data_IF_298976185913
#
_entry.id   IF_298976185913
#
_cell.length_a   1.000
_cell.length_b   1.000
_cell.length_c   1.000
_cell.angle_alpha   90.00
_cell.angle_beta   90.00
_cell.angle_gamma   90.00
#
_symmetry.space_group_name_H-M   'P 1'
#
loop_
_entity.id
_entity.type
_entity.pdbx_description
1 polymer ?
#
# COMPACT_ATOMS: atom_id res chain seq x y z
N UNK A 1 -1.72 14.15 -16.84
CA UNK A 1 -2.30 14.03 -15.47
C UNK A 1 -1.78 12.48 -15.56
N UNK A 2 -1.83 11.88 -14.10
CA UNK A 2 -1.76 10.76 -13.89
C UNK A 2 -2.87 10.29 -12.78
N UNK A 3 -3.03 9.19 -12.93
CA UNK A 3 -4.39 8.58 -11.43
C UNK A 3 -3.21 7.55 -10.61
N UNK A 4 -3.16 7.76 -9.43
CA UNK A 4 -2.69 6.70 -8.89
C UNK A 4 -3.53 6.03 -7.65
N UNK A 5 -3.64 4.90 -7.57
CA UNK A 5 -4.22 4.09 -6.57
C UNK A 5 -3.97 3.03 -5.96
N UNK A 6 -3.73 2.90 -4.80
CA UNK A 6 -4.15 1.21 -3.85
C UNK A 6 -5.17 1.02 -3.79
N UNK A 7 -5.22 -0.57 -3.94
CA UNK A 7 -6.12 -1.37 -4.73
C UNK A 7 -6.04 -2.71 -3.32
N UNK A 8 -6.67 -2.94 -2.59
CA UNK A 8 -6.33 -3.72 -1.65
C UNK A 8 -7.85 -4.90 -2.05
N UNK A 9 -7.35 -5.60 -3.28
CA UNK A 9 -8.12 -6.76 -3.67
C UNK A 9 -8.89 -7.69 -2.99
N UNK A 10 -8.59 -7.87 -1.35
CA UNK A 10 -9.22 -8.82 -0.43
C UNK A 10 -8.89 -10.61 -1.17
N UNK A 11 -7.99 -11.14 -0.93
CA UNK A 11 -7.26 -12.05 -1.00
C UNK A 11 -7.66 -12.37 -2.64
N UNK A 12 -7.28 -12.08 -3.30
CA UNK A 12 -6.81 -12.39 -5.10
C UNK A 12 -5.96 -13.29 -5.90
N UNK A 13 -6.69 -14.67 -5.54
CA UNK A 13 -6.61 -15.96 -5.56
C UNK A 13 -7.31 -16.67 -6.79
N UNK A 14 -6.72 -17.38 -7.62
CA UNK A 14 -7.59 -18.81 -8.13
C UNK A 14 -8.04 -19.50 -7.61
N UNK A 15 -9.53 -20.21 -8.33
CA UNK A 15 -9.91 -20.93 -8.05
C UNK A 15 -9.44 -22.23 -7.33
N UNK A 16 -10.18 -22.70 -5.88
CA UNK A 16 -9.55 -23.79 -5.29
C UNK A 16 -8.01 -23.37 -4.45
N UNK A 17 -7.70 -22.37 -5.29
CA UNK A 17 -6.52 -21.92 -4.20
C UNK A 17 -7.09 -22.07 -2.40
N UNK A 18 -6.01 -22.46 -1.20
CA UNK A 18 -6.46 -21.83 -0.19
C UNK A 18 -5.03 -20.81 0.38
N UNK A 19 -5.93 -19.88 1.02
CA UNK A 19 -5.42 -18.60 0.95
C UNK A 19 -4.97 -18.04 2.43
N UNK A 20 -5.70 -18.92 3.88
CA UNK A 20 -5.44 -18.98 5.23
C UNK A 20 -6.29 -20.09 5.63
N UNK A 21 -5.50 -20.26 6.26
CA UNK A 21 -6.41 -21.59 7.26
C UNK A 21 -7.13 -21.32 7.84
N UNK A 22 -8.73 -22.14 7.81
CA UNK A 22 -9.67 -22.33 8.14
C UNK A 22 -10.56 -21.09 7.26
N UNK A 23 -10.15 -20.86 5.89
CA UNK A 23 -10.78 -20.30 5.19
C UNK A 23 -10.65 -21.05 3.54
N UNK A 24 -11.94 -21.32 3.21
CA UNK A 24 -12.93 -22.57 1.81
C UNK A 24 -12.44 -21.30 0.83
N UNK A 25 -11.28 -22.10 -0.16
CA UNK A 25 -11.29 -21.44 -1.83
C UNK A 25 -12.33 -20.85 -1.96
N UNK A 26 -12.12 -19.77 -3.05
CA UNK A 26 -13.09 -19.67 -4.02
C UNK A 26 -13.43 -20.87 -4.60
N UNK A 27 -14.69 -20.83 -5.32
CA UNK A 27 -15.33 -21.56 -6.33
C UNK A 27 -14.69 -20.88 -7.66
N UNK A 28 -15.10 -21.79 -8.42
CA UNK A 28 -14.90 -20.86 -10.21
C UNK A 28 -16.18 -19.50 -10.11
N UNK A 29 -17.47 -19.97 -9.47
CA UNK A 29 -18.25 -19.05 -9.45
C UNK A 29 -18.16 -17.50 -8.80
N UNK A 30 -17.75 -18.30 -7.79
CA UNK A 30 -17.28 -17.17 -6.91
C UNK A 30 -16.15 -16.14 -6.89
N UNK A 31 -15.08 -16.68 -8.21
CA UNK A 31 -13.86 -16.23 -8.70
C UNK A 31 -14.39 -15.50 -9.57
N UNK A 32 -15.33 -15.76 -10.75
CA UNK A 32 -15.69 -15.24 -11.31
C UNK A 32 -16.48 -13.69 -11.32
N UNK A 33 -17.71 -14.02 -9.95
CA UNK A 33 -18.41 -12.85 -9.52
C UNK A 33 -16.96 -11.48 -8.83
N UNK A 34 -16.00 -12.41 -8.40
CA UNK A 34 -14.27 -11.76 -7.92
C UNK A 34 -13.83 -10.32 -8.83
N UNK A 35 -13.60 -11.44 -9.96
CA UNK A 35 -13.23 -10.66 -11.29
C UNK A 35 -13.67 -9.84 -12.14
N UNK A 36 -15.28 -9.88 -12.15
CA UNK A 36 -16.26 -8.49 -12.61
C UNK A 36 -15.95 -7.77 -11.60
N UNK A 37 -16.31 -7.78 -10.43
CA UNK A 37 -16.73 -7.08 -9.67
C UNK A 37 -15.18 -6.06 -9.29
N UNK A 38 -14.10 -6.66 -9.32
CA UNK A 38 -13.13 -5.70 -9.40
C UNK A 38 -12.91 -4.89 -10.62
N UNK A 39 -12.76 -5.68 -11.70
CA UNK A 39 -12.57 -5.27 -12.89
C UNK A 39 -13.66 -3.70 -13.22
N UNK A 40 -14.57 -4.03 -12.96
CA UNK A 40 -15.63 -3.10 -12.45
C UNK A 40 -14.84 -1.47 -11.86
N UNK A 41 -14.47 -2.20 -10.76
CA UNK A 41 -14.16 -1.10 -9.44
C UNK A 41 -12.54 -0.79 -10.36
N UNK A 42 -11.83 -0.65 -11.17
CA UNK A 42 -10.74 -0.78 -11.56
C UNK A 42 -11.20 0.09 -12.72
N UNK A 43 -12.51 -0.28 -13.00
CA UNK A 43 -13.04 1.12 -15.03
C UNK A 43 -13.09 1.96 -14.20
N UNK A 44 -14.03 2.49 -12.86
CA UNK A 44 -13.76 3.33 -12.44
C UNK A 44 -13.10 4.01 -11.49
N UNK A 45 -12.33 3.72 -10.98
CA UNK A 45 -10.86 4.17 -11.04
C UNK A 45 -10.07 4.61 -11.85
N UNK A 46 -10.50 4.33 -13.03
CA UNK A 46 -9.44 4.85 -14.47
C UNK A 46 -7.93 5.35 -13.86
N UNK A 47 -7.59 4.34 -13.14
CA UNK A 47 -5.56 4.82 -13.23
C UNK A 47 -5.04 4.45 -13.57
N UNK A 48 -3.93 5.46 -13.91
CA UNK A 48 -2.85 4.84 -14.47
C UNK A 48 -2.02 4.32 -13.41
N UNK A 49 -1.58 4.17 -12.88
CA UNK A 49 -0.73 3.45 -11.49
C UNK A 49 -1.66 3.20 -10.42
N UNK A 50 -1.73 1.17 -10.91
CA UNK A 50 -3.07 0.96 -9.87
C UNK A 50 -1.54 -0.11 -8.43
N UNK A 51 -1.43 -0.09 -7.36
CA UNK A 51 -0.68 -0.59 -6.16
C UNK A 51 -1.68 -2.01 -5.61
N UNK A 52 -1.33 -2.86 -5.43
CA UNK A 52 -2.16 -4.15 -5.27
C UNK A 52 -2.19 -4.61 -4.31
N UNK A 53 -3.27 -4.65 -2.81
CA UNK A 53 -2.32 -5.79 -2.04
C UNK A 53 -3.71 -6.91 -2.20
N UNK A 54 -2.85 -7.80 -1.11
CA UNK A 54 -3.72 -9.41 -1.02
C UNK A 54 -3.96 -10.13 -2.32
N UNK A 55 -2.71 -10.03 -3.07
CA UNK A 55 -2.47 -10.71 -4.50
C UNK A 55 -1.90 -11.96 -4.06
N UNK A 56 -2.64 -13.13 -4.60
CA UNK A 56 -2.32 -14.27 -4.32
C UNK A 56 -1.64 -15.00 -5.38
N UNK A 57 -2.58 -14.64 -6.44
CA UNK A 57 -1.97 -15.09 -8.02
C UNK A 57 -2.06 -13.94 -8.43
N UNK A 58 -0.54 -14.30 -9.33
CA UNK A 58 -0.28 -13.24 -10.13
C UNK A 58 -1.36 -13.23 -11.80
N UNK A 59 -1.64 -14.56 -12.22
CA UNK A 59 -2.63 -15.07 -13.06
C UNK A 59 -4.39 -14.17 -12.80
N UNK A 60 -4.55 -14.34 -11.63
CA UNK A 60 -5.97 -14.04 -10.77
C UNK A 60 -5.81 -12.50 -11.10
N UNK A 61 -4.73 -11.41 -10.61
CA UNK A 61 -4.33 -10.32 -10.78
C UNK A 61 -4.93 -10.59 -12.10
N UNK A 62 -4.20 -10.71 -13.18
CA UNK A 62 -4.12 -10.11 -14.83
C UNK A 62 -5.64 -10.57 -15.50
N UNK A 63 -6.58 -11.94 -14.65
CA UNK A 63 -7.69 -11.47 -15.00
C UNK A 63 -8.81 -10.75 -14.66
N UNK A 64 -8.40 -9.99 -13.50
CA UNK A 64 -9.33 -9.03 -12.88
C UNK A 64 -9.07 -8.01 -13.41
N UNK A 65 -7.81 -7.45 -14.03
CA UNK A 65 -7.60 -6.46 -14.83
C UNK A 65 -8.10 -6.56 -16.33
N UNK A 66 -7.74 -7.72 -16.67
CA UNK A 66 -8.69 -7.84 -18.14
C UNK A 66 -10.22 -7.34 -18.10
N UNK A 67 -10.48 -7.93 -16.92
CA UNK A 67 -12.25 -7.65 -17.18
C UNK A 67 -12.59 -6.50 -16.82
N UNK A 68 -11.37 -5.05 -16.20
CA UNK A 68 -11.88 -3.77 -16.28
C UNK A 68 -11.82 -3.31 -17.58
N UNK A 69 -11.26 -3.74 -18.98
CA UNK A 69 -11.53 -3.24 -20.45
C UNK A 69 -10.23 -2.05 -20.49
N UNK A 70 -9.29 -1.95 -19.59
CA UNK A 70 -8.17 -0.60 -19.40
C UNK A 70 -6.94 -1.46 -20.08
N UNK A 71 -6.61 -0.77 -20.52
CA UNK A 71 -5.31 -1.14 -21.10
C UNK A 71 -3.89 -0.59 -20.46
N UNK A 72 -3.01 -1.31 -19.63
CA UNK A 72 -1.91 -1.32 -18.82
C UNK A 72 -0.82 -2.07 -19.89
N UNK A 73 0.41 -1.66 -19.72
CA UNK A 73 1.81 -1.62 -20.19
C UNK A 73 2.22 -2.56 -19.63
N UNK A 74 1.92 -2.87 -18.58
CA UNK A 74 2.58 -3.75 -17.48
C UNK A 74 1.50 -4.15 -16.17
N UNK A 75 1.56 -5.39 -16.28
CA UNK A 75 0.55 -5.93 -14.35
C UNK A 75 1.19 -7.01 -14.30
N UNK A 76 2.09 -6.96 -12.92
CA UNK A 76 2.80 -7.87 -12.38
C UNK A 76 2.71 -7.86 -11.09
N UNK A 77 2.65 -9.14 -10.51
CA UNK A 77 2.50 -9.66 -8.86
C UNK A 77 3.95 -10.35 -8.44
N UNK A 78 5.37 -9.64 -8.33
CA UNK A 78 6.51 -10.46 -8.59
C UNK A 78 6.51 -10.93 -6.99
N UNK A 79 7.62 -11.79 -6.98
CA UNK A 79 7.98 -12.90 -5.74
C UNK A 79 7.81 -13.72 -5.95
N UNK A 80 8.42 -14.85 -5.53
CA UNK A 80 8.10 -16.14 -5.08
C UNK A 80 6.98 -17.08 -5.14
N UNK A 81 6.28 -17.87 -5.58
CA UNK A 81 5.05 -18.86 -5.19
C UNK A 81 5.63 -19.55 -4.08
N UNK A 82 4.73 -19.30 -3.00
CA UNK A 82 5.33 -20.02 -1.96
C UNK A 82 3.89 -21.15 -1.71
N UNK A 83 4.27 -22.57 -1.54
CA UNK A 83 3.81 -23.38 -0.89
C UNK A 83 2.12 -23.09 -1.35
N UNK A 84 1.27 -24.10 -0.79
CA UNK A 84 -0.10 -24.22 -0.52
C UNK A 84 -0.84 -23.20 0.22
N UNK A 85 -0.11 -22.83 1.54
CA UNK A 85 -0.77 -21.09 1.83
C UNK A 85 0.20 -20.38 1.73
N UNK A 86 0.76 -19.23 1.19
CA UNK A 86 1.40 -18.75 1.14
C UNK A 86 1.39 -17.30 1.68
N UNK A 87 1.86 -16.33 1.13
CA UNK A 87 1.60 -15.09 1.86
C UNK A 87 1.09 -13.83 0.75
N UNK A 88 0.06 -13.61 0.77
CA UNK A 88 -0.20 -12.17 -0.24
C UNK A 88 0.33 -11.78 -0.62
N UNK A 89 1.15 -11.32 -1.94
CA UNK A 89 1.99 -10.31 -2.52
C UNK A 89 1.43 -8.74 -2.66
N UNK A 90 1.83 -8.29 -3.12
CA UNK A 90 1.62 -6.86 -3.39
C UNK A 90 2.35 -6.63 -5.29
N UNK A 91 0.68 -6.50 -6.09
CA UNK A 91 1.27 -6.24 -7.17
C UNK A 91 0.75 -4.80 -7.83
N UNK A 92 1.35 -4.65 -9.32
CA UNK A 92 1.37 -3.17 -9.80
C UNK A 92 0.74 -3.37 -11.14
N UNK A 93 -0.14 -2.53 -11.31
CA UNK A 93 -0.42 -2.63 -12.79
C UNK A 93 -0.27 -0.77 -13.31
N UNK A 94 0.29 -0.91 -14.79
CA UNK A 94 0.53 0.51 -14.69
C UNK A 94 0.61 0.97 -16.32
N UNK A 95 0.45 2.09 -16.98
CA UNK A 95 0.48 2.25 -18.15
C UNK A 95 1.73 3.01 -18.50
N UNK A 96 2.16 4.01 -17.34
CA UNK A 96 3.67 4.26 -17.55
C UNK A 96 4.30 3.35 -18.08
N UNK A 97 5.95 3.86 -18.79
CA UNK A 97 7.10 3.14 -19.03
C UNK A 97 7.57 2.16 -17.60
N UNK A 98 8.40 1.22 -17.81
CA UNK A 98 8.84 0.87 -16.28
C UNK A 98 9.93 0.72 -17.02
N UNK A 99 10.91 1.26 -16.05
CA UNK A 99 12.27 0.60 -15.71
C UNK A 99 12.59 -0.27 -15.02
N UNK A 100 12.22 -0.56 -13.59
CA UNK A 100 12.50 -1.24 -13.04
C UNK A 100 11.85 -1.97 -12.20
N UNK A 101 11.18 -2.92 -11.74
CA UNK A 101 10.32 -3.57 -10.49
C UNK A 101 11.20 -4.50 -9.65
N UNK A 102 10.90 -4.50 -8.11
CA UNK A 102 11.80 -5.28 -7.57
C UNK A 102 10.86 -5.42 -6.45
N UNK A 103 11.24 -6.21 -5.16
CA UNK A 103 10.44 -6.69 -4.14
C UNK A 103 12.01 -6.48 -3.23
N UNK A 104 11.46 -5.54 -2.33
CA UNK A 104 12.22 -5.18 -0.89
C UNK A 104 11.70 -6.45 0.34
N UNK A 105 12.38 -7.51 0.79
CA UNK A 105 12.13 -8.12 1.43
C UNK A 105 12.86 -7.87 3.32
N UNK A 106 13.83 -7.63 3.07
CA UNK A 106 14.60 -7.40 3.78
C UNK A 106 14.97 -5.71 4.36
N UNK A 107 14.89 -5.79 5.94
CA UNK A 107 15.75 -4.45 6.51
C UNK A 107 16.89 -4.24 6.55
N UNK A 108 17.33 -3.19 6.54
CA UNK A 108 18.50 -2.80 6.69
C UNK A 108 19.28 -3.19 8.12
N UNK A 109 20.35 -3.06 8.78
CA UNK A 109 20.38 -4.03 9.56
C UNK A 109 20.09 -2.89 10.93
N UNK A 110 20.39 -1.88 10.38
CA UNK A 110 20.15 -0.88 11.70
C UNK A 110 18.61 -1.09 12.39
N UNK A 111 17.71 -1.14 11.15
CA UNK A 111 16.15 -1.12 11.51
C UNK A 111 15.71 -2.63 12.03
N UNK A 112 16.20 -3.50 12.22
CA UNK A 112 16.00 -4.60 12.94
C UNK A 112 15.81 -4.20 14.61
N UNK A 113 14.42 -5.11 14.84
CA UNK A 113 14.15 -5.04 16.18
C UNK A 113 14.08 -6.55 16.79
N UNK A 114 13.86 -6.60 17.86
CA UNK A 114 13.84 -7.67 18.89
C UNK A 114 12.04 -7.63 19.06
N UNK A 115 11.63 -8.57 18.82
CA UNK A 115 10.32 -8.74 19.19
C UNK A 115 9.88 -10.00 20.26
N UNK A 116 9.25 -9.42 21.67
CA UNK A 116 9.51 -10.26 22.14
C UNK A 116 8.59 -11.41 22.03
N UNK A 117 9.26 -12.99 22.41
CA UNK A 117 9.19 -14.30 22.53
C UNK A 117 8.95 -14.53 21.11
N UNK A 118 9.00 -13.69 19.52
CA UNK A 118 9.27 -13.66 18.71
C UNK A 118 10.59 -13.97 18.11
N UNK A 119 11.68 -13.52 19.04
CA UNK A 119 13.24 -12.68 18.40
C UNK A 119 13.22 -11.57 17.30
N UNK A 120 14.46 -11.96 16.46
CA UNK A 120 14.50 -10.77 15.36
C UNK A 120 13.58 -10.94 14.71
N UNK A 121 12.97 -9.62 14.18
CA UNK A 121 12.14 -8.77 13.37
C UNK A 121 13.00 -8.47 12.52
N UNK A 122 13.20 -8.87 10.87
CA UNK A 122 14.38 -8.62 10.16
C UNK A 122 13.79 -8.20 8.49
N UNK A 123 12.87 -8.33 8.33
CA UNK A 123 11.66 -8.24 6.99
C UNK A 123 10.26 -7.89 7.13
N UNK A 124 9.75 -7.69 5.76
CA UNK A 124 7.91 -7.17 5.62
C UNK A 124 7.89 -8.63 5.52
N UNK A 125 6.61 -8.18 6.26
CA UNK A 125 6.02 -9.72 6.03
C UNK A 125 5.20 -9.96 4.40
N UNK A 126 5.17 -8.71 3.95
CA UNK A 126 4.61 -8.79 2.39
C UNK A 126 5.82 -7.94 2.22
N UNK A 127 6.67 -8.01 1.08
CA UNK A 127 7.59 -7.31 0.31
C UNK A 127 7.19 -6.48 -0.44
N UNK A 128 7.89 -4.91 0.35
CA UNK A 128 7.31 -3.58 -0.54
C UNK A 128 7.71 -3.98 -1.75
N UNK A 129 6.47 -3.48 -2.63
CA UNK A 129 7.18 -3.53 -4.18
C UNK A 129 7.37 -2.12 -4.75
N UNK A 130 8.62 -1.95 -5.37
CA UNK A 130 9.18 -1.01 -5.79
C UNK A 130 9.18 -1.00 -7.73
N UNK A 131 8.86 0.20 -7.96
CA UNK A 131 8.68 0.32 -9.43
C UNK A 131 9.25 1.86 -9.67
N UNK A 132 9.90 2.02 -11.07
CA UNK A 132 10.68 3.30 -11.11
C UNK A 132 10.05 2.93 -12.68
N UNK A 133 9.09 3.92 -12.58
CA UNK A 133 8.75 4.46 -13.77
C UNK A 133 9.00 5.99 -14.58
N UNK A 134 8.58 5.68 -15.97
CA UNK A 134 9.01 6.68 -16.54
C UNK A 134 7.48 7.57 -16.80
N UNK A 135 7.64 8.36 -16.49
CA UNK A 135 6.38 9.87 -17.22
C UNK A 135 6.76 9.95 -18.31
N UNK A 136 5.49 10.34 -19.41
CA UNK A 136 5.76 10.76 -20.67
C UNK A 136 5.23 12.26 -20.85
N UNK A 137 4.94 12.90 -19.60
CA UNK A 137 4.63 14.18 -19.15
C UNK A 137 5.43 14.60 -18.17
N UNK A 138 6.07 15.93 -18.00
CA UNK A 138 6.39 16.28 -16.94
C UNK A 138 7.17 17.46 -17.94
N UNK A 139 8.24 18.64 -17.01
CA UNK A 139 9.20 19.48 -17.51
C UNK A 139 10.44 18.55 -18.01
N UNK A 140 10.73 17.79 -17.84
CA UNK A 140 11.69 16.56 -18.81
C UNK A 140 10.98 15.58 -19.05
N UNK A 141 10.87 15.09 -20.70
CA UNK A 141 10.49 13.82 -20.93
C UNK A 141 11.40 12.78 -20.84
N UNK A 142 10.36 12.16 -19.83
CA UNK A 142 11.37 10.57 -19.39
C UNK A 142 11.67 10.93 -17.94
N UNK A 143 11.10 11.67 -17.06
CA UNK A 143 11.35 12.04 -15.56
C UNK A 143 10.95 10.52 -15.25
N UNK A 144 11.96 10.39 -14.20
CA UNK A 144 12.01 8.85 -13.18
C UNK A 144 10.66 9.14 -12.32
N UNK A 145 9.61 8.65 -11.88
CA UNK A 145 8.83 8.62 -11.15
C UNK A 145 9.08 7.07 -10.03
N UNK A 146 9.29 7.11 -8.82
CA UNK A 146 9.33 6.00 -7.60
C UNK A 146 7.97 5.79 -7.23
N UNK A 147 7.63 4.34 -7.43
CA UNK A 147 6.07 3.75 -6.82
C UNK A 147 6.93 2.75 -5.65
N UNK A 148 5.86 3.26 -4.40
CA UNK A 148 6.06 2.10 -3.49
C UNK A 148 5.34 1.30 -3.25
N UNK A 149 4.69 0.21 -3.48
CA UNK A 149 3.57 -0.27 -3.13
C UNK A 149 3.73 -0.96 -1.73
N UNK A 150 3.01 -0.58 -0.63
CA UNK A 150 3.03 -1.54 0.54
C UNK A 150 1.70 -2.14 0.91
N UNK A 151 2.04 -3.09 1.87
CA UNK A 151 0.55 -3.95 3.06
C UNK A 151 1.49 -4.04 4.26
N UNK A 152 1.51 -2.77 5.25
CA UNK A 152 2.19 -3.40 6.28
C UNK A 152 1.33 -4.26 7.58
N UNK A 153 1.90 -4.88 8.41
CA UNK A 153 1.53 -5.42 9.00
C UNK A 153 0.70 -5.10 10.25
N UNK A 154 -0.83 -6.18 9.66
CA UNK A 154 -2.24 -5.95 10.04
C UNK A 154 -2.19 -5.17 11.54
N UNK A 155 -3.09 -4.97 12.43
CA UNK A 155 -3.73 -4.22 13.61
C UNK A 155 -3.97 -5.46 14.26
N UNK A 156 -4.25 -7.02 13.53
CA UNK A 156 -4.39 -8.17 14.37
C UNK A 156 -3.53 -8.71 15.38
N UNK A 157 -3.98 -9.20 16.51
CA UNK A 157 -2.98 -9.52 17.48
C UNK A 157 -2.14 -10.75 16.88
N UNK A 158 -0.95 -10.55 17.34
CA UNK A 158 -0.46 -11.91 16.49
C UNK A 158 0.32 -12.56 18.01
N UNK A 159 -0.95 -13.57 18.08
CA UNK A 159 -0.53 -14.86 18.94
C UNK A 159 0.81 -15.44 18.57
N UNK A 160 1.05 -16.53 19.83
CA UNK A 160 2.14 -17.13 19.34
C UNK A 160 1.66 -19.05 19.08
N UNK A 161 2.55 -19.30 18.05
CA UNK A 161 1.78 -20.75 17.44
C UNK A 161 3.32 -21.64 17.56
N UNK A 162 2.38 -23.14 17.31
CA UNK A 162 3.90 -23.83 16.99
C UNK A 162 4.35 -24.39 15.99
N UNK A 163 5.24 -24.95 15.51
CA UNK A 163 5.76 -25.32 13.77
C UNK A 163 4.43 -25.86 13.53
N UNK A 164 3.18 -26.39 14.13
CA UNK A 164 2.19 -27.13 13.12
C UNK A 164 0.93 -25.85 12.97
N UNK A 165 1.41 -24.55 13.62
CA UNK A 165 0.31 -23.67 13.47
C UNK A 165 -0.37 -24.17 14.73
N UNK A 166 -0.86 -24.31 15.99
CA UNK A 166 -1.38 -24.69 17.04
C UNK A 166 -1.47 -23.53 17.79
N UNK A 167 -2.14 -22.98 18.60
CA UNK A 167 -2.03 -21.81 19.45
C UNK A 167 -1.52 -22.59 20.48
N UNK A 168 -0.20 -21.67 20.93
CA UNK A 168 -0.01 -21.78 21.92
C UNK A 168 0.09 -21.02 23.32
N UNK A 169 -0.82 -19.65 23.30
CA UNK A 169 -1.64 -18.86 24.05
C UNK A 169 -3.29 -19.09 24.08
N UNK A 170 -3.85 -18.40 25.16
CA UNK A 170 -5.09 -18.56 25.22
C UNK A 170 -5.68 -16.79 24.94
N UNK A 171 -6.44 -17.40 23.82
CA UNK A 171 -6.65 -16.15 22.76
C UNK A 171 -7.79 -15.16 23.78
N UNK A 172 -8.78 -15.53 24.85
CA UNK A 172 -9.68 -15.55 25.45
C UNK A 172 -9.44 -14.85 27.15
N UNK A 173 -7.94 -14.74 27.05
CA UNK A 173 -7.05 -13.91 28.24
C UNK A 173 -6.98 -12.81 27.78
N UNK A 174 -7.79 -11.47 28.29
CA UNK A 174 -7.03 -10.26 27.65
C UNK A 174 -5.78 -9.98 28.10
N UNK A 175 -4.78 -10.35 29.06
CA UNK A 175 -3.62 -9.69 29.29
C UNK A 175 -2.82 -10.58 28.19
N UNK A 176 -2.93 -11.95 27.69
CA UNK A 176 -2.27 -11.96 26.44
C UNK A 176 -2.53 -11.57 25.26
N UNK A 177 -3.88 -11.19 25.02
CA UNK A 177 -4.30 -10.37 23.92
C UNK A 177 -4.00 -9.26 23.89
N UNK A 178 -3.50 -8.55 25.41
CA UNK A 178 -2.62 -7.07 25.02
C UNK A 178 -1.28 -7.32 24.66
N UNK A 179 -0.52 -8.37 25.01
CA UNK A 179 0.60 -8.54 24.73
C UNK A 179 0.64 -9.15 23.12
N UNK A 180 -0.01 -10.21 22.66
CA UNK A 180 -0.55 -9.74 21.15
C UNK A 180 -0.44 -8.83 20.09
N UNK A 181 -1.16 -7.96 20.84
CA UNK A 181 -1.23 -6.81 20.38
C UNK A 181 -0.17 -5.88 20.14
N UNK A 182 0.41 -5.49 21.17
CA UNK A 182 1.86 -5.14 21.60
C UNK A 182 2.95 -5.65 20.31
N UNK A 183 2.79 -7.02 20.11
CA UNK A 183 3.89 -7.79 19.25
C UNK A 183 3.43 -7.05 17.49
N UNK A 184 2.61 -7.32 17.36
CA UNK A 184 1.79 -6.61 16.19
C UNK A 184 2.60 -5.23 16.34
N UNK A 185 2.08 -4.35 17.00
CA UNK A 185 2.52 -2.90 17.28
C UNK A 185 3.96 -3.05 16.84
N UNK A 186 4.82 -3.87 17.34
CA UNK A 186 6.19 -3.58 17.39
C UNK A 186 6.63 -3.92 16.21
N UNK A 187 5.94 -5.31 15.30
CA UNK A 187 6.27 -5.92 14.09
C UNK A 187 5.98 -4.47 13.25
N UNK A 188 4.96 -3.48 12.75
CA UNK A 188 4.18 -2.85 12.61
C UNK A 188 5.12 -1.25 12.39
N UNK A 189 5.36 -1.39 13.21
CA UNK A 189 6.84 -0.10 14.17
C UNK A 189 8.02 -0.37 13.54
N UNK A 190 8.09 -1.82 13.34
CA UNK A 190 9.85 -1.83 12.64
C UNK A 190 9.47 -1.99 11.12
N UNK A 191 8.39 -2.21 10.70
CA UNK A 191 7.92 -2.32 9.06
C UNK A 191 8.30 -0.64 8.63
N UNK A 192 7.39 -0.04 9.44
CA UNK A 192 7.40 1.73 9.20
C UNK A 192 8.58 2.42 9.30
N UNK A 193 9.28 1.74 10.51
CA UNK A 193 10.88 2.27 10.22
C UNK A 193 11.96 1.92 9.26
N UNK A 194 11.78 0.59 8.85
CA UNK A 194 12.64 0.27 7.18
C UNK A 194 12.16 0.92 6.32
N UNK A 195 10.95 0.65 5.83
CA UNK A 195 10.06 1.56 4.72
C UNK A 195 10.72 2.90 5.06
N UNK A 196 10.86 3.52 5.56
CA UNK A 196 11.42 5.16 6.68
C UNK A 196 12.60 5.46 5.69
N UNK A 197 13.72 4.21 6.15
CA UNK A 197 14.96 4.07 5.29
C UNK A 197 14.89 4.07 3.81
N UNK A 198 14.14 3.54 3.28
CA UNK A 198 13.75 3.10 1.59
C UNK A 198 13.36 4.53 1.19
N UNK A 199 12.60 5.04 1.85
CA UNK A 199 12.00 6.63 1.32
C UNK A 199 13.62 7.65 1.77
N UNK A 200 13.68 7.77 2.20
CA UNK A 200 15.11 8.62 2.46
C UNK A 200 16.34 8.10 1.32
N UNK A 201 16.21 7.20 1.31
CA UNK A 201 17.24 6.54 0.41
C UNK A 201 16.77 6.69 -1.21
N UNK A 202 15.86 6.96 -1.57
CA UNK A 202 14.90 7.66 -2.74
C UNK A 202 15.05 9.27 -2.77
N UNK A 203 14.96 9.56 -2.10
CA UNK A 203 14.12 11.37 -1.97
C UNK A 203 15.47 12.06 -1.69
N UNK A 204 15.80 12.11 -0.77
CA UNK A 204 17.15 12.46 -0.40
C UNK A 204 18.46 13.40 -1.40
N UNK A 205 18.15 14.51 -1.48
CA UNK A 205 19.26 14.92 -2.45
C UNK A 205 20.49 15.27 -2.03
N UNK A 206 20.94 15.30 -0.93
CA UNK A 206 22.48 14.99 -0.63
C UNK A 206 22.71 13.80 -0.86
N UNK A 207 21.89 12.48 -1.07
CA UNK A 207 22.21 11.33 -2.24
C UNK A 207 23.09 11.59 -3.36
N UNK A 208 23.98 9.71 -3.07
CA UNK A 208 24.41 10.42 -4.61
C UNK A 208 23.61 9.71 -5.80
N UNK A 209 22.71 9.91 -5.78
CA UNK A 209 21.40 9.94 -7.06
C UNK A 209 20.56 11.40 -7.21
N UNK A 210 20.77 12.13 -6.12
CA UNK A 210 19.83 13.55 -5.89
C UNK A 210 18.88 13.58 -5.74
N UNK A 211 18.28 12.50 -5.32
CA UNK A 211 16.46 12.53 -5.16
C UNK A 211 15.38 12.36 -5.99
N UNK A 212 15.46 11.16 -6.33
CA UNK A 212 13.78 11.49 -7.11
C UNK A 212 12.27 11.53 -6.76
N UNK A 213 11.88 11.62 -7.41
CA UNK A 213 9.95 12.28 -6.85
C UNK A 213 9.38 10.55 -6.27
N UNK A 214 8.80 10.54 -5.77
CA UNK A 214 8.01 9.19 -5.13
C UNK A 214 6.42 9.31 -4.94
N UNK A 215 5.66 8.63 -5.16
CA UNK A 215 5.20 8.24 -3.97
C UNK A 215 4.79 6.80 -3.93
N UNK A 216 4.18 7.13 -2.34
CA UNK A 216 3.92 5.93 -1.85
C UNK A 216 2.46 5.47 -1.52
N UNK A 217 2.11 3.67 -1.81
CA UNK A 217 0.58 4.15 -1.59
C UNK A 217 0.22 2.33 -1.02
N UNK A 218 -0.65 2.09 -0.77
CA UNK A 218 -1.22 0.79 -0.04
C UNK A 218 -2.02 0.89 1.56
N UNK A 219 -1.89 -0.33 1.59
CA UNK A 219 -2.79 -0.36 3.18
C UNK A 219 -1.85 -0.05 4.14
N UNK A 220 -1.62 0.83 4.94
CA UNK A 220 -1.14 1.40 5.80
C UNK A 220 -1.38 0.21 6.89
N UNK A 221 -2.40 -0.47 7.29
CA UNK A 221 -3.06 -0.92 8.80
C UNK A 221 -2.73 0.09 9.61
N UNK A 222 -3.46 1.42 9.58
CA UNK A 222 -3.75 2.23 10.15
C UNK A 222 -3.43 3.69 10.15
N UNK A 223 -4.17 4.46 10.79
CA UNK A 223 -4.41 5.71 10.19
C UNK A 223 -3.73 7.02 9.98
N UNK A 224 -3.68 8.26 8.99
CA UNK A 224 -2.23 8.42 8.39
C UNK A 224 -1.62 9.48 9.56
N UNK A 225 -2.87 9.77 10.31
CA UNK A 225 -1.97 10.49 11.61
C UNK A 225 -1.46 9.55 12.69
N UNK A 226 -1.61 8.26 12.95
CA UNK A 226 -0.98 7.58 13.54
C UNK A 226 0.84 7.56 13.74
N UNK A 227 1.06 7.13 14.79
CA UNK A 227 2.66 6.70 14.76
C UNK A 227 3.57 6.08 14.06
N UNK A 228 2.72 5.22 13.66
CA UNK A 228 3.45 4.50 12.28
C UNK A 228 3.54 5.15 10.88
N UNK A 229 2.44 5.28 10.83
CA UNK A 229 2.25 6.50 9.24
C UNK A 229 3.30 7.63 9.77
N UNK A 230 3.02 8.50 10.53
CA UNK A 230 4.03 9.33 10.50
C UNK A 230 5.32 9.55 10.95
N UNK A 231 5.79 8.14 11.33
CA UNK A 231 7.41 7.65 11.66
C UNK A 231 7.60 7.65 9.52
N UNK A 232 6.72 7.24 8.84
CA UNK A 232 7.38 6.61 7.46
C UNK A 232 7.41 8.19 7.16
N UNK A 233 6.24 9.63 7.25
CA UNK A 233 6.33 10.17 6.61
C UNK A 233 7.42 11.60 7.17
N UNK A 234 7.65 11.20 8.20
CA UNK A 234 8.51 12.79 9.14
C UNK A 234 7.88 13.79 8.72
N UNK A 235 6.72 14.01 8.79
CA UNK A 235 6.09 14.95 8.21
C UNK A 235 6.28 16.65 9.33
N UNK A 236 6.83 15.46 10.48
CA UNK A 236 6.77 16.59 11.96
C UNK A 236 8.15 17.24 12.20
N UNK A 237 9.05 16.80 11.01
CA UNK A 237 10.08 17.36 11.16
C UNK A 237 10.12 18.38 10.42
N UNK A 238 9.68 18.20 9.54
CA UNK A 238 9.55 19.72 8.54
C UNK A 238 8.86 21.01 9.01
N UNK A 239 8.50 20.93 10.50
CA UNK A 239 8.10 22.15 11.12
C UNK A 239 9.41 22.94 11.32
N UNK A 240 10.11 22.46 12.06
CA UNK A 240 11.07 22.69 12.64
C UNK A 240 12.75 22.09 12.20
N UNK A 241 13.12 22.05 10.71
CA UNK A 241 14.16 21.98 9.89
C UNK A 241 13.67 21.79 8.10
N UNK A 242 14.14 23.00 7.70
CA UNK A 242 13.47 22.87 5.74
C UNK A 242 14.23 21.78 5.75
N UNK A 243 15.57 21.74 5.62
CA UNK A 243 16.79 20.51 5.35
C UNK A 243 15.49 19.31 5.24
N UNK A 244 15.06 18.89 6.11
CA UNK A 244 13.84 17.58 5.91
C UNK A 244 13.05 17.07 5.62
N UNK A 245 12.58 18.44 4.32
CA UNK A 245 11.56 18.58 3.43
C UNK A 245 12.05 17.62 2.40
N UNK A 246 13.05 17.60 1.76
CA UNK A 246 13.67 16.46 0.87
C UNK A 246 13.24 15.33 0.82
N UNK A 247 13.18 14.11 2.03
CA UNK A 247 12.95 13.38 2.88
C UNK A 247 11.49 13.31 3.09
N UNK A 248 11.10 14.38 3.37
CA UNK A 248 9.13 13.81 4.01
C UNK A 248 8.54 13.77 3.32
N UNK A 249 7.20 12.90 3.26
CA UNK A 249 6.07 12.51 2.52
C UNK A 249 5.23 13.09 3.06
N UNK A 250 4.64 14.08 2.09
CA UNK A 250 3.28 14.16 2.66
C UNK A 250 2.19 13.45 1.93
N UNK A 251 1.43 13.47 2.96
CA UNK A 251 -0.54 12.98 2.49
C UNK A 251 -1.01 13.42 1.38
N UNK A 252 -1.46 12.88 -0.02
CA UNK A 252 -1.92 13.71 -0.97
C UNK A 252 -3.40 14.50 -0.86
N UNK A 253 -4.00 14.11 0.42
CA UNK A 253 -5.29 14.65 0.91
C UNK A 253 -4.94 15.76 1.23
N UNK A 254 -4.17 16.05 2.63
CA UNK A 254 -3.11 17.32 2.65
C UNK A 254 -2.45 18.49 2.05
N UNK A 255 -2.10 17.78 0.87
CA UNK A 255 -1.51 18.82 -0.22
C UNK A 255 -2.41 18.84 -1.45
N UNK A 256 -3.71 18.55 -1.67
CA UNK A 256 -4.39 18.61 -2.76
C UNK A 256 -5.18 19.94 -2.86
N UNK A 257 -4.92 20.59 -4.26
CA UNK A 257 -4.91 21.85 -4.88
C UNK A 257 -6.37 22.02 -5.24
N UNK A 258 -7.59 20.93 -5.25
CA UNK A 258 -8.59 21.09 -5.38
C UNK A 258 -9.68 21.04 -4.15
N UNK A 259 -10.65 21.46 -3.85
CA UNK A 259 -12.07 20.87 -2.65
C UNK A 259 -12.00 20.06 -2.85
N UNK A 260 -11.53 19.13 -1.46
CA UNK A 260 -11.95 17.77 -1.01
C UNK A 260 -13.28 17.41 -0.45
N UNK A 261 -13.67 16.50 -0.69
CA UNK A 261 -14.50 15.68 0.45
C UNK A 261 -14.44 15.97 1.81
N UNK A 262 -15.10 16.41 2.15
CA UNK A 262 -15.19 16.23 3.79
C UNK A 262 -14.29 14.82 4.80
N UNK A 263 -13.29 15.48 5.65
CA UNK A 263 -12.60 14.49 6.27
C UNK A 263 -13.13 13.08 6.84
N UNK A 264 -14.16 13.14 7.08
CA UNK A 264 -15.26 11.97 7.86
C UNK A 264 -15.80 11.30 6.76
N UNK A 265 -15.77 11.59 5.63
CA UNK A 265 -16.29 10.23 4.38
C UNK A 265 -14.85 9.93 3.76
N UNK A 266 -13.75 10.55 4.12
CA UNK A 266 -12.75 9.40 3.52
C UNK A 266 -12.24 8.64 4.20
N UNK A 267 -12.42 7.37 4.11
CA UNK A 267 -12.76 5.89 4.81
C UNK A 267 -12.34 4.71 4.14
N UNK A 268 -11.64 4.06 4.32
CA UNK A 268 -11.16 2.75 3.22
C UNK A 268 -11.51 1.53 3.89
N UNK A 269 -12.32 1.43 5.09
CA UNK A 269 -12.02 0.29 5.71
C UNK A 269 -13.26 0.68 7.31
N UNK A 270 -14.16 -0.15 6.92
CA UNK A 270 -14.74 0.16 8.75
C UNK A 270 -14.52 -1.58 9.80
N UNK A 271 -14.06 -0.75 10.77
CA UNK A 271 -13.56 -2.11 11.28
C UNK A 271 -15.00 -2.20 12.81
N UNK A 272 -16.04 -3.02 13.15
CA UNK A 272 -16.57 -2.65 14.38
C UNK A 272 -17.78 -1.44 14.03
N UNK A 273 -17.70 -1.03 13.01
CA UNK A 273 -18.38 0.39 12.98
C UNK A 273 -17.87 1.68 12.92
N UNK A 274 -16.61 1.63 12.89
CA UNK A 274 -15.46 2.84 13.31
C UNK A 274 -15.06 2.65 11.40
N UNK A 275 -14.85 3.94 10.93
CA UNK A 275 -14.52 4.06 9.81
C UNK A 275 -12.58 4.31 9.98
N UNK A 276 -11.74 4.09 9.60
CA UNK A 276 -10.73 4.56 9.08
C UNK A 276 -10.02 4.49 7.51
N UNK A 277 -9.30 5.55 7.51
CA UNK A 277 -8.26 5.84 6.54
C UNK A 277 -6.89 4.83 6.07
N UNK A 278 -7.04 3.68 6.00
CA UNK A 278 -5.98 2.58 6.19
C UNK A 278 -5.17 2.66 4.45
N UNK A 279 -5.54 2.77 3.38
CA UNK A 279 -5.79 2.85 1.97
C UNK A 279 -5.16 4.15 1.85
N UNK A 280 -3.86 4.13 2.13
CA UNK A 280 -3.13 6.08 1.38
C UNK A 280 -2.46 6.08 0.23
N UNK A 281 -2.16 7.37 -0.08
CA UNK A 281 -1.31 7.69 -0.72
C UNK A 281 -0.46 8.83 -0.05
N UNK A 282 0.93 8.76 -0.12
CA UNK A 282 1.76 9.87 0.15
C UNK A 282 3.22 10.47 -0.58
N UNK A 283 3.17 11.47 -1.23
CA UNK A 283 3.83 12.13 -2.28
C UNK A 283 5.22 12.62 -1.71
N UNK A 284 6.17 12.72 -2.70
CA UNK A 284 7.35 13.02 -1.84
C UNK A 284 7.37 15.05 -2.24
N UNK A 285 8.19 15.79 -2.10
CA UNK A 285 7.91 17.07 -2.04
C UNK A 285 8.24 17.87 -3.19
N UNK A 286 8.25 16.91 -4.19
CA UNK A 286 8.09 17.09 -5.84
C UNK A 286 6.40 17.64 -6.04
N UNK A 287 5.51 17.12 -5.56
CA UNK A 287 4.11 17.04 -5.26
C UNK A 287 3.78 18.26 -4.78
N UNK A 288 4.30 19.29 -3.96
CA UNK A 288 3.71 20.07 -3.09
C UNK A 288 3.98 21.43 -4.32
N UNK A 289 2.66 22.01 -4.14
CA UNK A 289 2.47 22.88 -5.47
C UNK A 289 3.38 24.15 -5.03
N UNK A 290 3.78 23.93 -3.71
CA UNK A 290 3.97 25.21 -2.89
C UNK A 290 6.07 25.48 -3.30
N UNK A 291 6.45 24.01 -3.49
CA UNK A 291 7.73 23.73 -2.98
C UNK A 291 8.63 24.56 -4.40
N UNK A 292 9.56 24.72 -4.35
CA UNK A 292 10.76 25.13 -4.79
C UNK A 292 10.94 24.39 -6.09
N UNK A 293 11.19 22.98 -5.37
CA UNK A 293 11.33 22.09 -6.47
C UNK A 293 10.19 21.09 -7.01
N UNK A 294 9.47 21.75 -6.61
CA UNK A 294 7.66 21.16 -7.57
C UNK A 294 7.87 20.96 -8.76
N UNK A 295 7.92 19.38 -9.46
CA UNK A 295 7.66 19.01 -10.53
C UNK A 295 5.59 18.94 -11.23
N UNK A 296 5.56 19.02 -10.25
CA UNK A 296 3.70 18.69 -10.19
C UNK A 296 2.92 19.30 -8.92
N UNK A 297 1.61 19.05 -8.87
CA UNK A 297 0.92 19.38 -7.66
C UNK A 297 0.27 17.72 -7.62
N UNK A 298 -0.57 17.35 -6.51
CA UNK A 298 -1.51 16.94 -5.98
C UNK A 298 -2.91 17.93 -6.84
N UNK A 299 -3.65 16.95 -7.73
CA UNK A 299 -5.20 18.09 -7.89
C UNK A 299 -6.17 17.65 -6.53
N UNK A 300 -6.70 16.23 -6.85
CA UNK A 300 -7.59 16.30 -6.06
C UNK A 300 -7.21 14.79 -5.65
N UNK A 301 -7.75 14.07 -4.58
CA UNK A 301 -7.94 12.84 -3.97
C UNK A 301 -9.39 12.65 -3.73
N UNK A 302 -10.06 11.26 -4.35
CA UNK A 302 -11.59 10.40 -3.85
C UNK A 302 -11.29 9.33 -3.19
N UNK A 303 -12.23 8.85 -2.71
CA UNK A 303 -12.71 7.75 -2.19
C UNK A 303 -13.80 6.97 -2.65
N UNK A 304 -13.71 5.78 -3.01
CA UNK A 304 -14.97 5.15 -3.81
C UNK A 304 -15.23 3.91 -2.87
N UNK A 305 -16.00 3.81 -1.66
CA UNK A 305 -16.52 3.29 -0.30
C UNK A 305 -17.86 2.94 -0.29
N UNK A 306 -18.71 2.81 -1.33
CA UNK A 306 -20.27 2.58 -1.05
C UNK A 306 -20.33 1.46 -0.93
N UNK A 307 -19.39 0.62 -1.59
CA UNK A 307 -19.95 -0.85 -1.46
C UNK A 307 -19.53 -1.23 0.00
N UNK A 308 -18.56 -0.52 0.95
CA UNK A 308 -18.55 -0.58 2.83
C UNK A 308 -19.89 -0.81 3.39
N UNK A 309 -20.77 -0.53 2.75
CA UNK A 309 -22.33 0.17 3.49
C UNK A 309 -23.50 -1.42 2.89
N UNK A 310 -22.95 -2.06 1.89
CA UNK A 310 -23.48 -3.00 1.25
C UNK A 310 -23.42 -4.26 2.23
N UNK A 311 -23.70 -5.54 1.92
CA UNK A 311 -23.93 -6.92 1.92
C UNK A 311 -22.02 -7.68 1.91
N UNK A 312 -21.42 -7.82 3.06
CA UNK A 312 -20.39 -7.82 3.23
C UNK A 312 -20.12 -9.69 2.23
N UNK A 313 -20.22 -9.54 1.09
CA UNK A 313 -20.07 -10.91 0.09
C UNK A 313 -18.44 -10.90 0.26
N UNK A 314 -18.06 -11.94 0.20
CA UNK A 314 -16.60 -12.50 0.25
C UNK A 314 -16.10 -12.36 -1.19
N UNK A 315 -16.44 -11.91 -1.85
CA UNK A 315 -16.20 -11.79 -3.59
C UNK A 315 -15.65 -9.98 -4.13
N UNK A 316 -16.32 -9.37 -2.90
CA UNK A 316 -15.77 -8.20 -2.56
C UNK A 316 -14.96 -7.86 -1.97
N UNK A 317 -14.24 -6.79 -1.71
CA UNK A 317 -13.28 -6.14 -1.20
C UNK A 317 -13.76 -5.64 -0.02
N UNK A 318 -13.53 -5.72 1.61
CA UNK A 318 -13.57 -5.16 2.51
C UNK A 318 -12.76 -3.79 2.87
N UNK A 319 -12.22 -3.48 1.79
CA UNK A 319 -11.50 -1.90 1.55
C UNK A 319 -12.52 -0.75 0.91
N UNK A 320 -12.62 0.16 0.76
CA UNK A 320 -12.90 0.98 -0.29
C UNK A 320 -11.42 1.25 -1.20
N UNK A 321 -11.67 1.77 -1.77
CA UNK A 321 -10.22 2.82 -2.77
C UNK A 321 -10.27 3.80 -2.86
N UNK A 322 -9.07 4.25 -3.17
CA UNK A 322 -8.45 5.82 -2.33
C UNK A 322 -8.01 5.96 -4.31
N UNK A 323 -8.22 6.86 -4.91
CA UNK A 323 -7.60 7.72 -6.03
C UNK A 323 -6.73 9.23 -5.64
N UNK A 324 -5.65 9.02 -5.98
CA UNK A 324 -5.09 10.16 -6.38
C UNK A 324 -5.08 10.73 -7.75
N UNK A 325 -4.99 12.47 -7.97
CA UNK A 325 -4.62 12.85 -9.21
C UNK A 325 -3.65 13.19 -9.42
N UNK A 326 -2.33 13.47 -9.79
CA UNK A 326 -1.22 13.94 -9.98
C UNK A 326 -1.45 15.03 -11.19
N UNK A 327 -1.09 15.92 -11.21
CA UNK A 327 -0.34 16.92 -12.47
C UNK A 327 1.10 17.42 -12.43
N UNK A 328 1.47 16.93 -13.38
CA UNK A 328 2.77 16.93 -13.86
C UNK A 328 3.01 18.84 -15.02
N UNK A 329 3.27 19.53 -14.21
CA UNK A 329 3.79 20.81 -14.85
C UNK A 329 4.54 20.32 -16.35
N UNK A 330 3.94 20.89 -17.50
CA UNK A 330 4.51 21.23 -18.78
C UNK A 330 5.83 21.95 -19.09
N UNK A 331 7.19 21.76 -19.16
CA UNK A 331 7.43 22.91 -19.37
C UNK A 331 7.55 24.06 -19.89
#
# INVERSE_FOLDING_TARGET
>A
MHNFAPATASNLALPGRAFYHGQDPYDATEHERKLVWLGGMLSRLNADVVGFQEVWDEAALKAAVARSGLRYSTVAAPGAETGAIGTPRLGLATRLAVEHIETLANFATAERVVVPELGEYSRFERPVLHARLRSQHGPQPGTALHVLVVHLKSKRPKYLQDAAGNALEDRDDPAITARATLRSLLMRGAEAAALRRVVVNITSRRGAQGGEPLVLLGDMNDGPHSVTSQMIAATQAVAYDRGARDVALYHAWDVATEPALKRDMAYSHVHQGWPELLDQIWVSEEFVATSRFAIGDVKRVEVFNDHLHESRERWRSDHGFVRAMLRLRTG
#
